data_IF_220269260082
#
_entry.id   IF_220269260082
#
_cell.length_a   1.000
_cell.length_b   1.000
_cell.length_c   1.000
_cell.angle_alpha   90.00
_cell.angle_beta   90.00
_cell.angle_gamma   90.00
#
_symmetry.space_group_name_H-M   'P 1'
#
loop_
_entity.id
_entity.type
_entity.pdbx_description
1 polymer ?
#
# COMPACT_ATOMS: atom_id res chain seq x y z
N UNK A 1 -7.70 7.96 -3.14
CA UNK A 1 -6.32 8.77 -2.64
C UNK A 1 -5.76 8.04 -2.09
N UNK A 2 -6.58 7.90 -0.75
CA UNK A 2 -5.91 6.99 0.42
C UNK A 2 -5.26 5.71 0.40
N UNK A 3 -5.61 5.20 -0.94
CA UNK A 3 -5.33 3.63 -0.95
C UNK A 3 -3.72 3.81 -1.96
N UNK A 4 -3.54 4.75 -2.39
CA UNK A 4 -2.27 5.25 -3.60
C UNK A 4 -1.32 5.99 -2.66
N UNK A 5 -1.69 6.83 -1.35
CA UNK A 5 -0.69 7.48 -0.66
C UNK A 5 -0.59 6.81 0.62
N UNK A 6 -1.14 5.39 1.14
CA UNK A 6 -1.11 4.68 2.51
C UNK A 6 0.68 4.57 2.67
N UNK A 7 0.84 4.40 1.58
CA UNK A 7 2.58 4.09 1.90
C UNK A 7 3.53 5.62 1.88
N UNK A 8 3.02 6.61 1.14
CA UNK A 8 3.95 7.52 0.92
C UNK A 8 4.39 7.83 2.65
N UNK A 9 4.10 8.04 3.74
CA UNK A 9 4.74 8.18 4.72
C UNK A 9 6.65 7.75 4.37
N UNK A 10 6.58 6.15 4.30
CA UNK A 10 8.38 5.50 4.01
C UNK A 10 8.97 6.59 2.98
N UNK A 11 8.70 6.92 1.87
CA UNK A 11 9.44 8.27 1.61
C UNK A 11 10.32 9.11 2.69
N UNK A 12 9.88 9.50 3.44
CA UNK A 12 10.48 10.36 4.55
C UNK A 12 10.87 9.40 6.13
N UNK A 13 10.57 8.60 6.28
CA UNK A 13 10.73 7.18 7.06
C UNK A 13 11.44 6.49 7.22
N UNK A 14 11.60 5.77 5.56
CA UNK A 14 11.92 4.94 5.49
C UNK A 14 11.12 3.35 5.60
N UNK A 15 11.10 2.45 4.46
CA UNK A 15 10.45 1.25 4.65
C UNK A 15 10.88 0.45 5.62
N UNK A 16 10.50 -0.41 6.36
CA UNK A 16 10.64 -1.55 7.29
C UNK A 16 9.88 -2.48 6.90
N UNK A 17 10.38 -3.81 7.01
CA UNK A 17 9.19 -5.06 7.20
C UNK A 17 8.26 -5.18 8.49
N UNK A 18 7.50 -5.48 8.57
CA UNK A 18 6.35 -5.33 9.42
C UNK A 18 6.51 -6.21 10.55
N UNK A 19 7.30 -7.33 10.67
CA UNK A 19 8.10 -7.71 12.03
C UNK A 19 9.21 -6.44 13.33
N UNK A 20 9.65 -5.62 12.32
CA UNK A 20 10.11 -4.66 12.82
C UNK A 20 9.61 -3.56 13.19
N UNK A 21 8.29 -3.03 12.53
CA UNK A 21 7.67 -2.16 12.63
C UNK A 21 6.62 -2.45 14.00
N UNK A 22 6.80 -4.08 14.14
CA UNK A 22 5.99 -4.64 15.38
C UNK A 22 6.40 -3.86 16.45
N UNK A 23 8.00 -4.38 16.58
CA UNK A 23 8.68 -4.47 17.70
C UNK A 23 8.92 -2.53 18.00
N UNK A 24 8.48 -1.75 17.01
CA UNK A 24 9.00 -0.48 17.35
C UNK A 24 7.79 0.67 17.24
N UNK A 25 7.53 0.64 18.73
CA UNK A 25 6.25 1.79 19.04
C UNK A 25 6.49 2.87 18.44
N UNK A 26 7.49 3.43 18.60
CA UNK A 26 7.91 4.69 18.53
C UNK A 26 8.21 4.88 16.51
N UNK A 27 8.57 4.43 16.09
CA UNK A 27 8.24 3.85 14.59
C UNK A 27 7.22 4.18 14.50
N UNK A 28 6.60 3.60 14.74
CA UNK A 28 4.80 4.05 14.69
C UNK A 28 3.88 5.26 14.27
N UNK A 29 4.53 5.94 15.55
CA UNK A 29 4.50 7.35 16.34
C UNK A 29 4.59 8.15 15.11
N UNK A 30 5.99 7.79 14.43
CA UNK A 30 6.45 9.04 13.90
C UNK A 30 5.93 8.94 12.68
N UNK A 31 5.67 7.19 11.88
CA UNK A 31 4.82 7.45 10.41
C UNK A 31 3.63 7.95 10.52
N UNK A 32 3.14 7.48 12.00
CA UNK A 32 1.51 8.19 12.17
C UNK A 32 1.47 9.66 11.54
N UNK A 33 3.13 10.54 12.59
CA UNK A 33 2.47 11.73 12.44
C UNK A 33 2.47 12.38 10.53
N UNK A 34 3.66 11.14 10.25
CA UNK A 34 4.16 11.79 8.79
C UNK A 34 2.49 11.97 7.56
N UNK A 35 2.08 10.64 7.91
CA UNK A 35 0.58 10.16 7.28
C UNK A 35 -0.40 11.00 7.25
N UNK A 36 -0.34 12.11 9.00
CA UNK A 36 -1.37 13.17 8.86
C UNK A 36 -0.86 14.03 8.56
N UNK A 37 0.52 14.29 8.29
CA UNK A 37 0.98 15.88 7.57
C UNK A 37 0.42 15.68 5.79
N UNK A 38 0.63 14.01 5.04
CA UNK A 38 -0.07 14.16 4.03
C UNK A 38 -1.44 13.98 3.88
N UNK A 39 -1.93 13.68 4.46
CA UNK A 39 -3.66 13.18 4.75
C UNK A 39 -4.12 15.00 4.69
N UNK A 40 -3.57 15.67 5.37
CA UNK A 40 -3.94 16.71 5.28
C UNK A 40 -3.19 18.33 4.31
N UNK A 41 -2.57 17.67 3.55
CA UNK A 41 -2.13 18.38 2.55
C UNK A 41 -2.51 18.19 1.36
N UNK A 42 -2.86 16.88 1.30
CA UNK A 42 -4.02 16.69 -0.11
C UNK A 42 -5.56 16.85 0.61
N UNK A 43 -5.77 17.07 1.64
CA UNK A 43 -7.01 17.39 2.19
C UNK A 43 -8.11 15.97 1.74
N UNK A 44 -7.63 15.12 2.19
CA UNK A 44 -8.11 13.85 2.39
C UNK A 44 -7.97 13.11 3.94
N UNK A 45 -9.06 11.72 4.47
CA UNK A 45 -9.22 11.13 5.28
C UNK A 45 -9.45 10.10 4.75
N UNK A 46 -8.87 8.98 5.31
CA UNK A 46 -9.90 7.22 4.81
C UNK A 46 -10.99 7.54 6.12
N UNK A 47 -12.28 7.11 5.77
CA UNK A 47 -13.09 6.29 6.84
C UNK A 47 -12.39 5.17 7.64
N UNK A 48 -13.01 4.51 8.75
CA UNK A 48 -12.72 3.57 8.61
C UNK A 48 -13.04 2.04 7.96
N UNK A 49 -13.73 2.02 7.65
CA UNK A 49 -14.06 0.89 6.17
C UNK A 49 -12.58 0.87 5.53
N UNK A 50 -12.75 1.96 4.76
CA UNK A 50 -11.66 2.56 3.72
C UNK A 50 -10.46 2.10 4.05
N UNK A 51 -9.81 2.45 5.36
CA UNK A 51 -8.56 1.76 6.19
C UNK A 51 -8.48 0.50 6.63
N UNK A 52 -9.52 -0.13 6.77
CA UNK A 52 -9.73 -1.60 6.69
C UNK A 52 -9.96 -2.25 5.56
N UNK A 53 -10.25 -1.33 4.45
CA UNK A 53 -10.00 -2.38 2.93
C UNK A 53 -8.94 -1.98 2.28
N UNK A 54 -8.00 -0.65 2.58
CA UNK A 54 -6.77 -0.04 2.32
C UNK A 54 -5.91 -1.44 2.94
N UNK A 55 -6.08 -1.91 4.27
CA UNK A 55 -5.04 -2.44 4.67
C UNK A 55 -5.17 -4.12 4.30
N UNK A 56 -6.36 -4.76 3.97
CA UNK A 56 -6.35 -5.50 3.17
C UNK A 56 -5.93 -5.69 2.07
N UNK A 57 -6.30 -4.86 0.98
CA UNK A 57 -5.48 -4.61 -0.26
C UNK A 57 -3.69 -4.73 -0.07
N UNK A 58 -3.46 -3.88 1.01
CA UNK A 58 -1.61 -4.21 1.08
C UNK A 58 -1.58 -5.66 1.60
N UNK A 59 -1.68 -5.94 2.60
CA UNK A 59 -2.15 -7.34 3.35
C UNK A 59 -1.65 -8.52 1.90
N UNK A 60 -2.82 -8.16 0.66
CA UNK A 60 -3.05 -9.21 0.00
C UNK A 60 -1.77 -8.89 -1.19
N UNK A 61 -1.11 -7.90 -1.72
CA UNK A 61 -0.35 -7.47 -2.55
C UNK A 61 1.10 -7.77 -2.12
N UNK A 62 1.28 -7.65 -0.72
CA UNK A 62 2.53 -8.29 -0.58
C UNK A 62 2.29 -9.92 -0.48
N UNK A 63 1.47 -10.24 -0.30
CA UNK A 63 1.37 -11.48 -0.07
C UNK A 63 1.79 -12.33 -1.63
N UNK A 64 0.60 -11.58 -2.96
CA UNK A 64 1.14 -11.78 -4.57
C UNK A 64 2.65 -11.52 -4.57
N UNK A 65 3.47 -10.56 -4.20
CA UNK A 65 4.29 -9.60 -4.53
C UNK A 65 5.38 -11.38 -3.65
N UNK A 66 5.44 -11.59 -2.79
CA UNK A 66 5.89 -12.79 -2.07
C UNK A 66 6.29 -13.86 -2.60
N UNK A 67 4.80 -14.13 -3.28
CA UNK A 67 5.17 -15.66 -4.34
C UNK A 67 5.50 -15.52 -5.59
N UNK A 68 5.53 -14.66 -6.12
CA UNK A 68 5.87 -14.43 -7.38
C UNK A 68 7.66 -13.56 -7.42
N UNK A 69 8.06 -13.19 -6.68
CA UNK A 69 9.34 -11.95 -6.88
C UNK A 69 10.03 -12.71 -5.87
N UNK A 70 9.75 -13.68 -4.42
CA UNK A 70 11.01 -14.40 -3.51
C UNK A 70 11.46 -15.55 -3.85
N UNK A 71 12.87 -15.87 -4.18
CA UNK A 71 13.11 -17.07 -4.38
C UNK A 71 12.74 -18.45 -3.61
N UNK A 72 12.10 -17.99 -2.16
CA UNK A 72 11.43 -18.75 -1.73
C UNK A 72 10.38 -18.63 -1.60
N UNK A 73 9.40 -18.94 -1.91
CA UNK A 73 7.82 -18.99 -2.23
C UNK A 73 7.18 -19.69 -1.00
N UNK A 74 7.85 -20.70 -0.93
CA UNK A 74 7.16 -21.50 0.57
C UNK A 74 7.39 -20.72 1.72
N UNK A 75 8.00 -19.92 1.78
CA UNK A 75 8.20 -18.89 2.79
C UNK A 75 7.08 -17.91 3.47
N UNK A 76 6.36 -17.93 1.80
CA UNK A 76 5.35 -16.64 1.94
C UNK A 76 3.80 -17.41 2.57
N UNK A 77 3.78 -18.57 2.10
CA UNK A 77 2.35 -19.82 2.70
C UNK A 77 2.71 -19.73 4.32
N UNK A 78 3.57 -19.54 4.69
CA UNK A 78 3.32 -19.44 6.44
C UNK A 78 3.33 -17.83 7.02
N UNK A 79 3.11 -17.11 5.95
CA UNK A 79 2.34 -15.82 6.24
C UNK A 79 1.02 -15.38 7.01
N UNK A 80 0.43 -16.22 6.78
CA UNK A 80 -0.94 -16.40 7.31
C UNK A 80 -2.06 -15.72 6.82
N UNK A 81 -2.73 -15.53 5.32
CA UNK A 81 -3.41 -14.80 4.62
C UNK A 81 -4.62 -14.72 5.93
N UNK A 82 -5.32 -13.65 5.88
CA UNK A 82 -6.41 -14.08 6.62
C UNK A 82 -7.74 -14.33 5.39
N UNK A 83 -7.92 -15.67 6.02
CA UNK A 83 -9.16 -16.25 4.41
C UNK A 83 -10.23 -14.99 4.26
N UNK A 84 -10.52 -14.21 5.07
CA UNK A 84 -11.35 -13.28 4.21
C UNK A 84 -11.04 -12.10 3.33
N UNK A 85 -9.73 -12.22 3.05
CA UNK A 85 -8.87 -11.53 1.73
C UNK A 85 -8.70 -12.59 0.90
N UNK A 86 -8.48 -13.85 0.80
CA UNK A 86 -8.25 -14.64 -0.23
C UNK A 86 -9.60 -14.94 -1.43
N UNK A 87 -10.56 -14.57 -0.83
CA UNK A 87 -12.15 -14.53 -1.52
C UNK A 87 -12.16 -13.35 -1.90
N UNK A 88 -11.58 -12.11 -1.80
CA UNK A 88 -12.02 -10.77 -1.80
C UNK A 88 -11.61 -10.08 -3.01
N UNK A 89 -10.12 -10.52 -3.17
CA UNK A 89 -9.17 -10.52 -4.28
C UNK A 89 -8.85 -11.48 -5.83
N UNK A 90 -8.65 -10.75 -7.23
CA UNK A 90 -8.60 -11.73 -7.89
C UNK A 90 -7.29 -11.91 -8.44
N UNK A 91 -6.74 -12.91 -7.37
CA UNK A 91 -5.34 -13.47 -7.52
C UNK A 91 -4.56 -13.62 -8.93
N UNK A 92 -5.42 -13.97 -10.52
CA UNK A 92 -5.00 -13.88 -11.58
C UNK A 92 -5.05 -12.44 -11.99
N UNK A 93 -5.69 -11.78 -11.81
CA UNK A 93 -5.97 -9.90 -12.63
C UNK A 93 -4.62 -9.73 -11.39
N UNK A 94 -4.42 -9.77 -10.41
CA UNK A 94 -3.03 -9.25 -9.47
C UNK A 94 -1.91 -9.66 -10.12
N UNK A 95 -2.07 -10.85 -9.96
CA UNK A 95 -0.53 -11.83 -10.47
C UNK A 95 -0.48 -10.86 -12.35
N UNK A 96 -1.21 -11.03 -13.26
CA UNK A 96 -0.83 -10.37 -14.34
C UNK A 96 -0.46 -9.26 -14.46
N UNK A 97 -1.03 -8.13 -13.33
CA UNK A 97 -0.75 -6.97 -13.34
C UNK A 97 0.68 -6.76 -12.58
N UNK A 98 1.54 -7.55 -11.92
CA UNK A 98 2.76 -7.57 -11.68
C UNK A 98 4.05 -7.10 -12.56
N UNK A 99 4.55 -6.10 -12.31
CA UNK A 99 5.72 -5.20 -13.37
C UNK A 99 6.56 -5.09 -11.99
N UNK A 100 8.12 -5.33 -12.43
CA UNK A 100 9.58 -5.05 -11.79
C UNK A 100 9.87 -3.48 -12.64
N UNK A 101 8.53 -2.55 -12.36
CA UNK A 101 9.32 -1.47 -13.40
C UNK A 101 10.98 -0.60 -12.68
N UNK A 102 11.37 -0.23 -13.71
CA UNK A 102 12.40 1.01 -13.53
C UNK A 102 11.96 1.79 -12.77
N UNK A 103 12.95 2.81 -11.61
CA UNK A 103 12.56 3.82 -10.46
C UNK A 103 11.63 4.99 -11.71
N UNK A 104 12.37 4.84 -13.14
CA UNK A 104 11.65 5.94 -13.63
C UNK A 104 10.11 5.79 -13.93
N UNK A 105 10.29 4.70 -14.40
CA UNK A 105 8.77 4.21 -14.66
C UNK A 105 7.79 4.08 -14.00
N UNK A 106 7.88 3.59 -12.82
CA UNK A 106 7.52 3.29 -11.49
C UNK A 106 7.06 4.79 -11.06
N UNK A 107 7.85 5.84 -11.13
CA UNK A 107 7.44 7.38 -10.61
C UNK A 107 6.46 8.06 -11.57
N UNK A 108 6.44 7.47 -13.40
CA UNK A 108 6.00 8.24 -13.89
C UNK A 108 4.48 7.63 -13.61
N UNK A 109 4.39 5.96 -13.83
CA UNK A 109 2.80 5.35 -13.49
C UNK A 109 2.04 6.01 -12.11
N UNK A 110 2.95 6.29 -11.17
CA UNK A 110 2.39 7.08 -10.16
C UNK A 110 2.08 8.54 -10.02
N UNK A 111 2.91 8.81 -10.63
CA UNK A 111 2.23 10.54 -11.25
C UNK A 111 1.00 10.46 -12.12
N UNK A 112 0.82 9.61 -12.80
CA UNK A 112 -0.48 9.44 -13.58
C UNK A 112 -1.84 9.04 -12.88
N UNK A 113 -1.19 7.92 -12.08
CA UNK A 113 -2.52 7.91 -11.18
C UNK A 113 -2.62 8.79 -10.65
N UNK A 114 -2.34 9.49 -9.57
CA UNK A 114 -1.86 10.39 -8.98
C UNK A 114 -2.43 12.05 -9.26
N UNK A 115 -2.66 12.34 -10.27
CA UNK A 115 -3.05 13.45 -11.23
C UNK A 115 -4.64 13.03 -12.24
N UNK A 116 -4.39 11.87 -11.92
CA UNK A 116 -5.80 11.46 -12.29
C UNK A 116 -7.00 11.66 -10.75
N UNK A 117 -6.34 11.03 -10.04
CA UNK A 117 -7.26 10.94 -8.31
C UNK A 117 -7.67 12.41 -7.85
N UNK A 118 -6.59 13.62 -8.35
CA UNK A 118 -6.54 14.57 -7.77
C UNK A 118 -7.52 15.52 -8.81
N UNK A 119 -7.43 15.29 -10.00
CA UNK A 119 -8.43 15.64 -10.66
C UNK A 119 -9.78 15.67 -10.55
N UNK A 120 -10.12 14.01 -10.82
CA UNK A 120 -11.86 13.75 -9.87
C UNK A 120 -11.84 14.17 -8.68
N UNK A 121 -11.19 14.77 -7.65
CA UNK A 121 -11.23 14.90 -6.12
C UNK A 121 -11.68 16.14 -6.52
N UNK A 122 -11.26 17.69 -7.55
CA UNK A 122 -11.38 18.29 -7.32
C UNK A 122 -12.48 18.94 -7.98
N UNK A 123 -13.44 18.12 -9.02
CA UNK A 123 -14.35 17.97 -9.94
C UNK A 123 -15.39 17.36 -8.69
N UNK A 124 -15.01 16.76 -7.56
CA UNK A 124 -16.19 16.54 -6.70
C UNK A 124 -16.62 17.95 -5.71
N UNK A 125 -15.80 18.61 -5.59
CA UNK A 125 -15.89 20.02 -4.97
C UNK A 125 -16.46 20.80 -5.02
#
# INVERSE_FOLDING_TARGET
>A
MAALLHDAPEAYVGDLISPIKGAMPEFRRIEARVERAIERRFNFTATYDEAVLIKRADIFMAWIEGKNLLNNSALVNEWNLPTDIEHRFDEAKATSHLYCLSPKEAKEQFYITFRSLMRERRAMQ
#
